data_IF_313341603005
#
_entry.id   IF_313341603005
#
_cell.length_a   1.000
_cell.length_b   1.000
_cell.length_c   1.000
_cell.angle_alpha   90.00
_cell.angle_beta   90.00
_cell.angle_gamma   90.00
#
_symmetry.space_group_name_H-M   'P 1'
#
loop_
_entity.id
_entity.type
_entity.pdbx_description
1 polymer ?
#
# COMPACT_ATOMS: atom_id res chain seq x y z
N UNK A 1 -18.08 -54.92 -9.09
CA UNK A 1 -18.40 -53.80 -8.82
C UNK A 1 -18.02 -52.68 -8.04
N UNK A 2 -17.74 -51.89 -8.32
CA UNK A 2 -17.24 -50.50 -7.74
C UNK A 2 -18.02 -49.77 -7.56
N UNK A 3 -19.30 -49.14 -6.68
CA UNK A 3 -19.88 -48.31 -7.07
C UNK A 3 -18.60 -47.10 -7.73
N UNK A 4 -19.43 -46.62 -8.74
CA UNK A 4 -18.95 -45.01 -9.56
C UNK A 4 -19.09 -44.11 -8.27
N UNK A 5 -18.25 -42.92 -7.61
CA UNK A 5 -18.53 -42.33 -6.86
C UNK A 5 -19.45 -40.86 -7.61
N UNK A 6 -20.27 -40.47 -7.02
CA UNK A 6 -21.57 -39.53 -7.59
C UNK A 6 -20.79 -38.45 -7.89
N UNK A 7 -21.02 -38.01 -8.85
CA UNK A 7 -20.17 -36.85 -9.18
C UNK A 7 -20.68 -35.39 -8.55
N UNK A 8 -21.55 -35.44 -7.96
CA UNK A 8 -22.69 -34.35 -7.45
C UNK A 8 -22.56 -33.92 -5.85
N UNK A 9 -21.36 -34.51 -5.15
CA UNK A 9 -20.74 -33.83 -3.86
C UNK A 9 -20.29 -32.33 -4.38
N UNK A 10 -21.42 -31.39 -4.45
CA UNK A 10 -20.66 -29.79 -4.09
C UNK A 10 -20.35 -29.91 -2.95
N UNK A 11 -19.03 -30.07 -2.89
CA UNK A 11 -18.22 -29.72 -1.19
C UNK A 11 -18.17 -28.19 -1.63
N UNK A 12 -18.69 -27.78 -0.74
CA UNK A 12 -18.35 -25.96 -0.11
C UNK A 12 -17.25 -25.98 -0.04
N UNK A 13 -16.41 -25.21 -1.41
CA UNK A 13 -15.72 -25.02 -1.72
C UNK A 13 -15.20 -23.80 -1.32
N UNK A 14 -14.12 -23.57 -0.28
CA UNK A 14 -13.96 -22.35 0.13
C UNK A 14 -13.62 -21.56 -0.86
N UNK A 15 -13.98 -20.55 -0.73
CA UNK A 15 -13.25 -19.13 -1.89
C UNK A 15 -11.88 -18.96 -1.25
N UNK A 16 -10.95 -19.46 -2.99
CA UNK A 16 -9.62 -19.10 -2.98
C UNK A 16 -9.10 -18.20 -1.77
N UNK A 17 -8.86 -18.29 -0.73
CA UNK A 17 -7.98 -17.43 0.05
C UNK A 17 -6.44 -16.70 -0.91
N UNK A 18 -6.92 -15.51 -1.13
CA UNK A 18 -5.55 -14.89 -1.54
C UNK A 18 -4.54 -14.55 -0.72
N UNK A 19 -3.37 -15.58 -1.07
CA UNK A 19 -2.58 -16.14 0.43
C UNK A 19 -1.78 -14.45 0.27
N UNK A 20 -1.41 -13.88 -0.41
CA UNK A 20 -0.77 -12.70 -0.55
C UNK A 20 -1.14 -11.15 0.31
N UNK A 21 -2.74 -11.65 0.52
CA UNK A 21 -3.42 -10.31 0.75
C UNK A 21 -3.41 -11.20 2.11
N UNK A 22 -3.68 -12.08 2.54
CA UNK A 22 -3.62 -12.33 4.12
C UNK A 22 -2.55 -12.07 4.84
N UNK A 23 -1.10 -12.24 4.08
CA UNK A 23 0.72 -12.25 4.09
C UNK A 23 0.70 -11.22 4.62
N UNK A 24 0.05 -9.44 3.90
CA UNK A 24 0.38 -8.53 3.57
C UNK A 24 -0.35 -7.77 4.74
N UNK A 25 -1.76 -8.27 5.08
CA UNK A 25 -2.37 -7.92 6.64
C UNK A 25 -1.70 -8.62 7.85
N UNK A 26 -1.03 -9.75 7.60
CA UNK A 26 -0.49 -10.22 8.69
C UNK A 26 0.74 -9.41 9.62
N UNK A 27 1.73 -9.09 7.95
CA UNK A 27 2.61 -7.98 8.08
C UNK A 27 2.57 -6.87 8.74
N UNK A 28 1.43 -6.01 8.33
CA UNK A 28 0.90 -5.15 8.99
C UNK A 28 0.52 -5.13 10.62
N UNK A 29 -0.55 -5.77 11.00
CA UNK A 29 -1.05 -6.28 12.01
C UNK A 29 0.60 -6.57 12.98
N UNK A 30 1.50 -6.95 12.84
CA UNK A 30 2.54 -7.73 13.33
C UNK A 30 3.30 -6.52 13.28
N UNK A 31 3.73 -5.58 12.55
CA UNK A 31 4.33 -4.40 12.68
C UNK A 31 3.87 -3.58 13.69
N UNK A 32 2.40 -3.14 13.58
CA UNK A 32 1.97 -2.32 14.68
C UNK A 32 1.96 -2.49 16.24
N UNK A 33 1.72 -4.22 16.64
CA UNK A 33 1.75 -4.35 17.90
C UNK A 33 3.09 -4.67 18.14
N UNK A 34 4.12 -4.95 17.37
CA UNK A 34 5.82 -4.57 17.67
C UNK A 34 5.76 -3.68 18.22
N UNK A 35 5.61 -2.36 17.30
CA UNK A 35 6.25 -1.00 17.55
C UNK A 35 5.28 -0.63 18.95
N UNK A 36 3.91 -1.06 18.83
CA UNK A 36 3.74 -0.60 20.21
C UNK A 36 3.91 -0.85 21.45
N UNK A 37 4.47 -2.46 21.50
CA UNK A 37 5.27 -3.27 22.47
C UNK A 37 6.29 -2.35 22.88
N UNK A 38 7.20 -2.23 21.85
CA UNK A 38 8.48 -1.90 21.79
C UNK A 38 8.05 -0.29 22.41
N UNK A 39 7.59 0.82 22.15
CA UNK A 39 6.83 1.93 22.73
C UNK A 39 6.79 1.76 24.53
N UNK A 40 5.70 0.74 24.10
CA UNK A 40 4.78 0.99 25.33
C UNK A 40 5.69 0.31 26.84
N UNK A 41 6.59 -0.64 26.51
CA UNK A 41 8.14 -1.04 27.32
C UNK A 41 8.73 0.49 27.73
N UNK A 42 9.13 1.62 26.50
CA UNK A 42 9.92 2.51 27.18
C UNK A 42 9.32 3.85 28.08
N UNK A 43 8.23 3.59 27.23
CA UNK A 43 6.95 5.25 27.54
C UNK A 43 6.43 4.84 29.23
N UNK A 44 5.55 3.96 28.67
CA UNK A 44 4.23 3.05 30.09
C UNK A 44 5.46 2.90 31.40
N UNK A 45 4.60 3.91 32.28
CA UNK A 45 5.13 3.69 33.67
C UNK A 45 4.81 2.54 34.53
N UNK A 46 5.63 2.17 34.98
CA UNK A 46 5.56 0.74 36.03
C UNK A 46 4.19 0.33 36.66
N UNK A 47 3.54 -0.59 36.75
CA UNK A 47 2.44 -1.12 37.30
C UNK A 47 2.38 -0.75 38.68
N UNK A 48 1.20 -0.03 39.33
CA UNK A 48 1.09 0.05 40.60
C UNK A 48 0.55 -0.91 41.02
N UNK A 49 1.48 -1.78 42.21
CA UNK A 49 1.32 -2.87 43.54
C UNK A 49 1.27 -2.36 44.31
N UNK A 50 -0.07 -2.85 44.67
CA UNK A 50 -0.08 -3.04 46.38
C UNK A 50 0.93 -4.06 46.61
N UNK A 51 1.59 -3.54 48.15
CA UNK A 51 1.69 -5.42 49.35
C UNK A 51 0.52 -5.95 49.97
N UNK A 52 0.93 -6.53 50.94
CA UNK A 52 0.29 -7.78 51.62
C UNK A 52 -0.97 -6.75 51.98
N UNK A 53 -2.29 -7.27 51.82
CA UNK A 53 -3.51 -6.88 51.58
C UNK A 53 -3.16 -6.19 53.30
N UNK A 54 -3.57 -5.43 54.02
CA UNK A 54 -3.90 -4.77 55.19
C UNK A 54 -5.26 -4.23 55.75
N UNK A 55 -6.20 -4.77 56.20
CA UNK A 55 -7.37 -4.35 56.67
C UNK A 55 -7.46 -2.94 57.73
N UNK A 56 -6.21 -3.00 58.25
CA UNK A 56 -5.93 -2.27 59.74
C UNK A 56 -5.08 -0.88 59.19
N UNK A 57 -4.53 -0.66 57.96
CA UNK A 57 -4.01 0.75 57.13
C UNK A 57 -4.43 1.42 56.28
N UNK A 58 -5.05 2.65 56.79
CA UNK A 58 -5.53 3.43 55.67
C UNK A 58 -4.46 3.74 54.51
N UNK A 59 -3.31 3.81 54.71
CA UNK A 59 -2.81 4.29 53.40
C UNK A 59 -2.50 3.27 52.49
N UNK A 60 -2.72 1.92 53.02
CA UNK A 60 -2.63 0.57 52.29
C UNK A 60 -3.67 0.57 51.60
N UNK A 61 -4.67 0.66 52.14
CA UNK A 61 -6.18 0.82 51.28
C UNK A 61 -6.06 1.60 50.40
N UNK A 62 -5.43 2.85 50.54
CA UNK A 62 -5.18 3.85 49.29
C UNK A 62 -4.59 3.35 47.94
N UNK A 63 -3.23 2.71 48.61
CA UNK A 63 -2.46 2.23 47.91
C UNK A 63 -2.67 0.90 47.12
N UNK A 64 -3.75 0.13 47.66
CA UNK A 64 -4.87 -1.13 46.85
C UNK A 64 -5.71 -0.35 45.58
N UNK A 65 -6.74 0.63 46.30
CA UNK A 65 -7.41 1.56 44.97
C UNK A 65 -6.93 2.01 43.95
N UNK A 66 -5.92 2.61 44.51
CA UNK A 66 -5.18 2.71 42.97
C UNK A 66 -4.40 2.07 42.60
N UNK A 67 -4.03 0.40 43.14
CA UNK A 67 -3.07 -0.18 41.68
C UNK A 67 -4.56 -0.88 41.26
N UNK A 68 -5.70 -0.85 41.52
CA UNK A 68 -6.75 -1.50 41.19
C UNK A 68 -7.49 -0.34 40.29
N UNK A 69 -7.41 0.65 40.56
CA UNK A 69 -7.52 1.85 39.19
C UNK A 69 -6.89 1.83 38.09
N UNK A 70 -5.00 1.38 38.08
CA UNK A 70 -4.08 0.92 37.09
C UNK A 70 -4.56 0.12 36.92
N UNK A 71 -4.53 -0.84 37.24
CA UNK A 71 -5.17 -2.24 36.58
C UNK A 71 -6.41 -2.61 36.73
N UNK A 72 -7.15 -1.39 35.61
CA UNK A 72 -8.12 -1.10 34.35
C UNK A 72 -8.19 -0.22 34.30
N UNK A 73 -7.15 0.75 34.18
CA UNK A 73 -6.91 2.17 33.04
C UNK A 73 -7.24 1.47 31.40
N UNK A 74 -7.99 2.12 31.10
CA UNK A 74 -8.20 1.29 29.66
C UNK A 74 -7.11 1.76 28.47
N UNK A 75 -6.35 3.57 28.76
CA UNK A 75 -5.22 3.91 28.39
C UNK A 75 -4.11 2.86 28.37
N UNK A 76 -3.80 1.53 29.53
CA UNK A 76 -2.28 1.29 29.78
C UNK A 76 -2.72 -0.06 28.66
N UNK A 77 -1.36 0.06 27.71
CA UNK A 77 -0.62 -1.66 26.79
C UNK A 77 -0.76 -2.31 27.94
N UNK A 78 -1.63 -3.24 27.41
CA UNK A 78 -1.06 -4.63 28.11
C UNK A 78 -1.01 -5.84 26.95
N UNK A 79 0.55 -6.24 27.24
CA UNK A 79 1.30 -7.04 26.53
C UNK A 79 0.81 -8.65 26.39
N UNK A 80 0.45 -8.62 27.40
CA UNK A 80 -0.70 -10.27 28.02
C UNK A 80 -1.90 -10.60 28.55
N UNK A 81 -2.51 -9.45 28.19
CA UNK A 81 -4.48 -9.15 28.73
C UNK A 81 -5.24 -8.58 27.83
N UNK A 82 -5.76 -8.85 27.33
CA UNK A 82 -7.27 -8.35 26.67
C UNK A 82 -7.04 -8.62 24.88
N UNK A 83 -7.76 -7.92 24.40
CA UNK A 83 -7.61 -7.90 22.37
C UNK A 83 -6.13 -7.76 22.32
N UNK A 84 -5.28 -7.86 22.68
CA UNK A 84 -3.87 -7.67 21.36
C UNK A 84 -3.43 -7.35 19.89
N UNK A 85 -5.42 -6.69 19.37
CA UNK A 85 -5.59 -6.86 17.97
C UNK A 85 -4.68 -5.48 17.19
N UNK A 86 -4.14 -5.28 16.16
CA UNK A 86 -4.14 -4.33 15.54
C UNK A 86 -4.79 -2.95 15.63
N UNK A 87 -6.26 -3.16 15.71
CA UNK A 87 -6.59 -2.23 15.95
C UNK A 87 -6.52 -1.38 17.20
N UNK A 88 -6.88 -1.89 18.57
CA UNK A 88 -6.35 -1.54 19.89
C UNK A 88 -4.87 -1.21 19.97
N UNK A 89 -3.63 -1.59 19.36
CA UNK A 89 -2.46 -0.97 18.92
C UNK A 89 -2.37 0.43 18.40
N UNK A 90 -3.51 0.19 17.51
CA UNK A 90 -3.80 1.85 16.43
C UNK A 90 -3.75 2.84 17.17
N UNK A 91 -5.19 2.17 18.01
CA UNK A 91 -5.77 3.41 18.79
C UNK A 91 -5.24 3.84 19.91
N UNK A 92 -4.51 2.74 20.60
CA UNK A 92 -2.93 3.38 21.72
C UNK A 92 -2.10 4.28 20.90
N UNK A 93 -1.26 3.90 20.19
CA UNK A 93 -0.75 4.82 19.47
C UNK A 93 -1.04 5.99 19.24
N UNK A 94 -2.21 6.51 18.58
CA UNK A 94 -2.83 7.46 18.08
C UNK A 94 -2.81 8.39 19.33
N UNK A 95 -3.86 7.59 20.46
CA UNK A 95 -3.84 8.46 21.45
C UNK A 95 -3.00 9.11 22.37
N UNK A 96 -1.51 8.47 22.02
CA UNK A 96 0.08 8.62 22.37
C UNK A 96 0.53 10.14 21.75
N UNK A 97 -0.02 10.37 20.35
CA UNK A 97 0.63 11.06 19.38
C UNK A 97 -0.21 12.21 19.60
N UNK A 98 -1.32 12.03 19.82
CA UNK A 98 -2.41 13.31 20.48
C UNK A 98 -2.12 14.04 21.60
N UNK A 99 -0.88 12.81 22.44
CA UNK A 99 -0.75 13.47 23.98
C UNK A 99 -2.04 13.43 24.84
N UNK A 100 -2.87 12.38 24.82
CA UNK A 100 -3.91 12.37 25.73
C UNK A 100 -3.67 11.44 27.13
N UNK A 101 -3.85 12.12 27.93
CA UNK A 101 -4.03 12.01 29.04
C UNK A 101 -3.36 9.76 29.35
N UNK A 102 -2.69 9.44 30.24
CA UNK A 102 -2.56 8.08 30.69
C UNK A 102 -1.25 7.59 31.26
N UNK A 103 -1.12 6.46 31.42
CA UNK A 103 0.11 5.81 32.46
C UNK A 103 1.38 6.28 31.81
N UNK A 104 1.61 7.30 30.99
CA UNK A 104 2.67 7.60 30.06
C UNK A 104 3.27 8.34 29.76
N UNK A 105 4.63 8.72 29.61
CA UNK A 105 5.13 9.78 29.39
C UNK A 105 4.90 10.43 28.06
N UNK A 106 5.02 11.50 27.47
CA UNK A 106 5.33 11.98 26.13
C UNK A 106 6.19 11.47 25.37
N UNK A 107 5.70 10.63 24.31
CA UNK A 107 6.60 10.35 23.06
C UNK A 107 7.93 11.84 22.42
N UNK A 108 8.66 10.77 22.56
CA UNK A 108 10.23 11.54 22.46
C UNK A 108 10.24 11.71 20.82
N UNK A 109 10.98 13.04 20.30
CA UNK A 109 11.29 12.97 18.56
C UNK A 109 11.69 11.27 18.15
N UNK A 110 12.46 10.49 19.05
CA UNK A 110 13.10 9.51 18.08
C UNK A 110 11.71 8.18 18.13
N UNK A 111 11.04 8.22 19.38
CA UNK A 111 9.56 7.52 19.19
C UNK A 111 8.67 8.12 17.99
N UNK A 112 8.63 9.13 17.29
CA UNK A 112 8.09 9.78 16.63
C UNK A 112 8.57 8.91 15.10
N UNK A 113 9.85 9.32 15.36
CA UNK A 113 10.18 8.82 13.64
C UNK A 113 10.43 7.58 13.88
N UNK A 114 10.17 6.80 14.88
CA UNK A 114 10.29 4.89 14.52
C UNK A 114 8.83 4.53 14.08
N UNK A 115 7.60 5.32 14.74
CA UNK A 115 6.52 5.29 14.68
C UNK A 115 6.37 5.46 13.06
N UNK A 116 6.46 6.82 12.63
CA UNK A 116 6.28 7.22 11.57
C UNK A 116 7.29 6.39 10.51
N UNK A 117 7.96 5.76 10.54
CA UNK A 117 9.27 4.43 9.64
C UNK A 117 7.92 3.38 9.50
N UNK A 118 7.31 3.09 10.60
CA UNK A 118 6.44 2.00 10.85
C UNK A 118 5.47 1.99 10.05
N UNK A 119 4.79 3.54 10.21
CA UNK A 119 3.69 3.44 9.52
C UNK A 119 3.62 2.99 7.67
N UNK A 120 4.78 4.51 7.16
CA UNK A 120 4.99 4.36 5.99
C UNK A 120 5.56 3.33 5.44
N UNK A 121 5.97 2.48 5.71
CA UNK A 121 5.68 1.08 5.35
C UNK A 121 4.90 0.28 5.34
N UNK A 122 4.24 0.28 6.40
CA UNK A 122 2.92 -0.31 6.65
C UNK A 122 1.83 0.32 5.04
N UNK A 123 1.91 1.42 5.35
CA UNK A 123 0.87 2.15 3.92
C UNK A 123 1.52 1.33 2.73
N UNK A 124 2.81 1.58 2.35
CA UNK A 124 3.51 1.06 1.10
C UNK A 124 3.15 -0.41 0.68
N UNK A 125 3.29 -1.20 1.90
CA UNK A 125 2.35 -2.45 1.45
C UNK A 125 0.94 -2.70 1.09
N UNK A 126 0.10 -1.87 1.50
CA UNK A 126 -0.93 -1.43 1.95
C UNK A 126 -1.43 -1.07 0.31
N UNK A 127 -0.97 0.36 -0.09
CA UNK A 127 -0.77 0.62 -1.62
C UNK A 127 -0.52 -0.44 -2.48
N UNK A 128 0.54 -0.87 -2.63
CA UNK A 128 0.90 -1.99 -3.07
C UNK A 128 -0.07 -2.85 -3.33
N UNK A 129 -0.66 -3.53 -2.40
CA UNK A 129 -1.74 -4.71 -2.14
C UNK A 129 -2.95 -4.64 -2.80
N UNK A 130 -3.16 -2.97 -2.81
CA UNK A 130 -4.60 -2.40 -3.88
C UNK A 130 -4.55 -1.99 -5.14
N UNK A 131 -3.15 -2.22 -5.74
CA UNK A 131 -2.40 -1.78 -6.77
C UNK A 131 -2.51 -0.03 -7.21
N UNK A 132 -2.63 0.74 -5.75
CA UNK A 132 -2.53 2.22 -6.20
C UNK A 132 -1.32 2.58 -6.47
N UNK A 133 -0.13 1.76 -5.88
CA UNK A 133 1.14 1.96 -6.09
C UNK A 133 1.19 2.54 -7.81
N UNK A 134 1.90 3.98 -7.66
CA UNK A 134 1.73 4.48 -9.13
C UNK A 134 2.75 3.60 -9.89
N UNK A 135 2.69 3.06 -11.13
CA UNK A 135 3.09 2.23 -11.28
C UNK A 135 3.56 2.70 -12.52
N UNK A 136 4.74 2.50 -13.31
CA UNK A 136 5.41 3.19 -14.94
C UNK A 136 5.80 2.36 -15.85
N UNK A 137 4.83 1.74 -16.95
CA UNK A 137 5.80 0.66 -17.58
C UNK A 137 5.87 1.14 -19.03
N UNK A 138 6.74 1.08 -19.92
CA UNK A 138 7.02 1.54 -20.56
C UNK A 138 6.41 1.08 -22.01
N UNK A 139 6.04 1.97 -22.95
CA UNK A 139 4.95 1.15 -23.90
C UNK A 139 6.08 0.94 -24.61
N UNK A 140 5.69 -0.42 -25.79
CA UNK A 140 5.79 -1.30 -26.08
C UNK A 140 5.96 -0.70 -27.64
N UNK A 141 5.01 0.37 -27.94
CA UNK A 141 5.18 1.34 -29.47
C UNK A 141 5.95 2.51 -29.19
N UNK A 142 6.51 3.25 -30.13
CA UNK A 142 7.32 4.49 -30.17
C UNK A 142 6.01 5.64 -30.34
N UNK A 143 6.67 6.79 -29.97
CA UNK A 143 5.64 7.97 -30.20
C UNK A 143 5.63 8.24 -31.67
N UNK A 144 4.16 8.08 -31.93
CA UNK A 144 3.68 8.28 -33.44
C UNK A 144 4.39 9.55 -34.28
N UNK A 145 4.87 10.40 -33.51
CA UNK A 145 5.39 11.68 -34.28
C UNK A 145 6.78 11.90 -34.05
N UNK A 146 7.35 11.65 -32.87
CA UNK A 146 8.78 11.87 -32.70
C UNK A 146 9.76 9.88 -32.96
N UNK A 147 9.27 9.40 -32.96
CA UNK A 147 9.88 7.89 -32.69
C UNK A 147 10.61 7.18 -31.43
N UNK A 148 10.09 8.45 -30.46
CA UNK A 148 10.83 8.08 -29.22
C UNK A 148 10.00 7.35 -27.84
N UNK A 149 10.45 6.84 -27.07
CA UNK A 149 10.07 6.23 -26.02
C UNK A 149 8.42 6.60 -25.47
N UNK A 150 7.71 6.10 -25.28
CA UNK A 150 6.19 5.98 -24.13
C UNK A 150 6.54 5.83 -22.96
N UNK A 151 5.84 6.56 -21.83
CA UNK A 151 6.07 6.40 -21.03
C UNK A 151 4.46 5.69 -20.38
N UNK A 152 3.95 4.66 -20.04
CA UNK A 152 2.10 4.49 -19.00
C UNK A 152 2.42 4.69 -17.95
N UNK A 153 2.04 5.76 -17.45
CA UNK A 153 1.61 6.20 -15.70
C UNK A 153 0.57 5.74 -15.33
N UNK A 154 -0.18 4.86 -14.66
CA UNK A 154 -0.74 3.93 -13.84
C UNK A 154 -1.28 4.49 -12.80
N UNK A 155 -2.70 4.95 -12.48
CA UNK A 155 -3.11 4.90 -10.92
C UNK A 155 -4.29 4.22 -10.40
N UNK A 156 -3.70 3.16 -9.55
CA UNK A 156 -4.66 2.16 -8.74
C UNK A 156 -5.56 1.48 -9.88
N UNK A 157 -5.20 0.98 -10.88
CA UNK A 157 -5.32 0.22 -11.71
C UNK A 157 -4.74 -0.23 -13.19
N UNK A 158 -5.34 -1.15 -14.06
CA UNK A 158 -4.65 -1.52 -15.36
C UNK A 158 -5.07 -0.29 -16.62
N UNK A 159 -6.15 0.21 -16.04
CA UNK A 159 -5.71 1.44 -17.12
C UNK A 159 -4.53 2.63 -17.37
N UNK A 160 -4.14 3.16 -18.43
CA UNK A 160 -3.33 4.56 -17.45
C UNK A 160 -3.84 5.65 -17.38
N UNK A 161 -3.60 6.36 -16.38
CA UNK A 161 -4.12 7.62 -16.18
C UNK A 161 -3.77 8.33 -16.81
N UNK A 162 -1.98 8.59 -17.24
CA UNK A 162 -1.72 9.57 -18.17
C UNK A 162 -0.43 8.47 -19.15
N UNK A 163 -0.05 9.52 -20.24
CA UNK A 163 1.22 8.94 -20.94
C UNK A 163 2.26 10.11 -21.10
N UNK A 164 3.23 9.58 -20.98
CA UNK A 164 4.09 10.87 -21.47
C UNK A 164 5.33 10.23 -22.57
N UNK A 165 5.62 11.27 -23.42
CA UNK A 165 6.58 11.03 -24.35
C UNK A 165 8.08 11.70 -23.76
N UNK A 166 9.08 10.99 -23.75
CA UNK A 166 10.53 11.50 -23.48
C UNK A 166 11.17 12.45 -24.06
N UNK A 167 11.06 12.60 -25.38
CA UNK A 167 11.45 13.59 -26.22
C UNK A 167 10.75 15.07 -25.98
N UNK A 168 9.29 15.52 -25.77
CA UNK A 168 9.60 16.35 -24.83
C UNK A 168 9.39 17.80 -26.03
N UNK A 169 10.02 18.51 -26.03
CA UNK A 169 9.89 19.48 -26.63
C UNK A 169 9.86 19.61 -28.36
N UNK A 170 11.29 18.27 -28.40
CA UNK A 170 11.34 17.84 -29.84
C UNK A 170 10.38 17.14 -30.43
N UNK A 171 9.52 16.80 -29.56
CA UNK A 171 8.16 15.99 -30.18
C UNK A 171 7.10 16.91 -30.57
N UNK A 172 6.56 16.60 -31.85
CA UNK A 172 5.18 17.62 -32.55
C UNK A 172 4.20 17.32 -32.60
N UNK A 173 3.88 16.37 -30.85
CA UNK A 173 2.71 15.46 -30.88
C UNK A 173 1.53 17.12 -30.65
N UNK A 174 0.49 16.87 -30.85
CA UNK A 174 -0.68 17.98 -30.40
C UNK A 174 -0.84 18.11 -29.47
N UNK A 175 -0.09 17.84 -27.71
CA UNK A 175 -0.59 17.95 -27.15
C UNK A 175 0.35 19.18 -25.87
N UNK A 176 -0.17 19.20 -24.60
CA UNK A 176 0.59 20.26 -23.99
C UNK A 176 2.07 19.72 -23.31
N UNK A 177 3.12 20.46 -23.06
CA UNK A 177 4.40 20.16 -22.35
C UNK A 177 3.97 20.23 -20.80
N UNK A 178 4.09 19.26 -19.98
CA UNK A 178 4.45 19.42 -18.87
C UNK A 178 5.86 18.58 -17.99
N UNK A 179 6.65 19.26 -17.28
CA UNK A 179 7.79 19.40 -16.58
C UNK A 179 8.81 18.67 -17.95
N UNK A 180 8.68 19.27 -19.54
CA UNK A 180 9.47 19.10 -20.19
C UNK A 180 9.35 17.84 -21.09
N UNK A 181 7.72 17.26 -20.85
CA UNK A 181 7.40 16.10 -21.32
C UNK A 181 6.13 16.50 -22.20
N UNK A 182 5.85 15.64 -23.28
CA UNK A 182 4.70 15.79 -24.19
C UNK A 182 3.32 14.83 -23.02
N UNK A 183 2.52 15.26 -22.76
CA UNK A 183 1.40 14.56 -21.70
C UNK A 183 0.13 14.18 -22.36
N UNK A 184 -0.21 13.02 -22.17
CA UNK A 184 -1.88 12.79 -22.88
C UNK A 184 -2.34 12.64 -21.32
N UNK A 185 -3.15 13.31 -20.95
CA UNK A 185 -4.02 12.74 -19.12
C UNK A 185 -4.96 13.04 -19.70
N UNK A 186 -6.09 13.56 -20.80
CA UNK A 186 -7.26 13.73 -20.48
C UNK A 186 -7.75 12.00 -21.41
N UNK A 187 -8.87 11.41 -21.16
CA UNK A 187 -9.35 10.14 -21.76
C UNK A 187 -9.40 10.44 -23.14
N UNK A 188 -9.79 11.61 -23.80
CA UNK A 188 -10.04 11.86 -24.99
C UNK A 188 -8.39 11.85 -25.37
N UNK A 189 -7.39 12.77 -25.15
CA UNK A 189 -6.20 12.54 -25.53
C UNK A 189 -5.80 11.26 -25.52
N UNK A 190 -5.93 10.38 -24.29
CA UNK A 190 -5.74 8.92 -24.57
C UNK A 190 -6.02 7.78 -25.74
N UNK A 191 -7.37 8.33 -25.90
CA UNK A 191 -8.03 7.73 -26.70
C UNK A 191 -6.98 8.25 -28.84
N UNK A 192 -6.93 9.56 -28.87
CA UNK A 192 -6.14 10.27 -30.07
C UNK A 192 -5.19 9.68 -29.97
N UNK A 193 -4.28 9.59 -28.71
CA UNK A 193 -3.12 8.84 -28.83
C UNK A 193 -3.10 7.54 -29.46
N UNK A 194 -4.20 6.84 -28.94
CA UNK A 194 -4.31 4.98 -29.40
C UNK A 194 -4.50 4.74 -30.87
N UNK A 195 -5.53 6.11 -31.41
CA UNK A 195 -6.04 5.92 -32.85
C UNK A 195 -4.45 6.70 -33.74
N UNK A 196 -3.79 7.33 -32.99
CA UNK A 196 -2.50 7.94 -33.66
C UNK A 196 -1.32 6.32 -34.20
N UNK A 197 -0.96 5.96 -32.98
CA UNK A 197 -0.66 4.81 -32.28
C UNK A 197 -0.73 3.82 -33.64
N UNK A 198 -2.34 3.12 -33.86
CA UNK A 198 -2.47 2.37 -35.20
C UNK A 198 -2.42 3.18 -36.13
N UNK A 199 -2.46 4.53 -36.44
CA UNK A 199 -2.62 4.67 -37.74
C UNK A 199 -0.90 4.56 -38.34
N UNK A 200 0.04 5.28 -37.05
CA UNK A 200 1.53 4.61 -37.42
C UNK A 200 1.92 3.63 -38.01
N UNK A 201 1.25 2.31 -37.16
CA UNK A 201 1.49 1.34 -37.24
C UNK A 201 1.01 0.28 -38.60
N UNK A 202 -0.30 1.31 -39.05
CA UNK A 202 -0.26 0.50 -40.78
C UNK A 202 0.35 1.80 -41.70
N UNK A 203 0.73 2.87 -41.44
CA UNK A 203 1.79 3.34 -42.36
C UNK A 203 3.24 2.63 -42.44
N UNK A 204 3.53 1.86 -41.32
CA UNK A 204 4.77 1.23 -41.43
C UNK A 204 4.73 -0.52 -41.94
N UNK A 205 3.63 -0.91 -42.24
CA UNK A 205 3.15 -2.23 -42.67
C UNK A 205 3.11 -1.84 -44.03
N UNK A 206 2.51 -0.61 -44.56
CA UNK A 206 2.03 -0.42 -45.99
C UNK A 206 3.76 0.15 -46.75
N UNK A 207 4.74 0.47 -45.51
CA UNK A 207 5.73 1.01 -46.18
C UNK A 207 6.69 -0.30 -46.45
N UNK A 208 7.08 -1.43 -45.36
CA UNK A 208 7.32 -3.08 -45.15
C UNK A 208 6.89 -3.73 -46.58
N UNK A 209 5.67 -3.68 -46.77
CA UNK A 209 5.21 -4.43 -48.26
C UNK A 209 5.85 -3.58 -48.96
N UNK A 210 5.99 -2.26 -49.50
CA UNK A 210 6.20 -1.34 -50.70
C UNK A 210 7.89 -1.95 -50.88
N UNK A 211 8.50 -1.62 -49.80
CA UNK A 211 9.76 -2.25 -49.75
C UNK A 211 10.40 -3.46 -50.11
N UNK A 212 9.64 -4.11 -49.83
CA UNK A 212 9.78 -6.00 -50.27
C UNK A 212 9.20 -6.56 -51.98
N UNK A 213 8.30 -5.18 -51.99
CA UNK A 213 7.93 -5.45 -53.46
C UNK A 213 9.04 -4.75 -54.21
N UNK A 214 9.61 -3.79 -54.29
CA UNK A 214 10.55 -3.20 -54.61
C UNK A 214 11.82 -3.96 -54.83
N UNK A 215 12.23 -4.76 -53.47
CA UNK A 215 13.16 -5.57 -53.71
C UNK A 215 12.99 -7.19 -54.24
N UNK A 216 11.99 -7.90 -54.35
CA UNK A 216 11.51 -8.58 -55.13
C UNK A 216 11.45 -7.98 -56.54
N UNK A 217 11.20 -6.47 -57.47
CA UNK A 217 10.99 -6.05 -59.34
C UNK A 217 12.59 -5.80 -59.28
N UNK A 218 13.98 -6.11 -58.39
CA UNK A 218 15.40 -5.82 -58.80
C UNK A 218 16.12 -7.37 -59.04
N UNK A 219 15.54 -8.24 -58.25
CA UNK A 219 16.37 -9.66 -58.90
C UNK A 219 15.93 -10.22 -59.87
N UNK A 220 14.96 -9.79 -61.02
CA UNK A 220 14.82 -10.37 -62.28
C UNK A 220 15.76 -9.54 -63.53
#
# INVERSE_FOLDING_TARGET
MREDRETEQIGERPVPLRLHVLDTVRAVETALLQVTDEIASEIQRAVITSGRPSSLDPRQFDIERLAAHDARDPARWRYNRGPRTATAAAQWLRARTHGEAGPCTPLTDDHRQHLHQVATEAARRVEQLLGVERRHDTMPRPCPWCNGPLTLHHGGGDEPEFVTCDNGFDCAAPVQVLDGRRVWSTPEQLVQLYVALEAAERRARRAAAKKRQRAGSRVV
#
